data_IF_832576412662
#
_entry.id   IF_832576412662
#
_cell.length_a   1.000
_cell.length_b   1.000
_cell.length_c   1.000
_cell.angle_alpha   90.00
_cell.angle_beta   90.00
_cell.angle_gamma   90.00
#
_symmetry.space_group_name_H-M   'P 1'
#
loop_
_entity.id
_entity.type
_entity.pdbx_description
1 polymer ?
#
# COMPACT_ATOMS: atom_id res chain seq x y z
N UNK A 1 -74.45 -5.64 17.01
CA UNK A 1 -73.39 -4.81 16.08
C UNK A 1 -72.10 -5.31 16.36
N UNK A 2 -71.45 -5.59 15.71
CA UNK A 2 -69.89 -5.23 16.54
C UNK A 2 -68.96 -4.76 14.82
N UNK A 3 -68.71 -3.59 15.53
CA UNK A 3 -67.15 -2.66 15.17
C UNK A 3 -65.95 -3.04 15.00
N UNK A 4 -65.22 -3.96 13.62
CA UNK A 4 -63.83 -4.18 14.22
C UNK A 4 -62.85 -3.24 13.84
N UNK A 5 -62.11 -2.61 14.43
CA UNK A 5 -61.20 -1.64 14.24
C UNK A 5 -59.70 -2.70 13.11
N UNK A 6 -59.20 -2.28 12.57
CA UNK A 6 -58.43 -2.74 11.67
C UNK A 6 -57.05 -1.72 11.71
N UNK A 7 -56.00 -2.03 12.69
CA UNK A 7 -55.62 -1.70 12.55
C UNK A 7 -54.04 -1.86 11.75
N UNK A 8 -53.88 -0.56 11.07
CA UNK A 8 -52.89 -0.41 9.60
C UNK A 8 -51.30 -0.23 10.15
N UNK A 9 -50.44 -1.34 10.78
CA UNK A 9 -49.30 -0.77 11.25
C UNK A 9 -48.26 -0.59 9.90
N UNK A 10 -47.82 0.85 9.67
CA UNK A 10 -47.03 0.99 8.87
C UNK A 10 -45.46 0.67 9.49
N UNK A 11 -45.15 -0.33 8.65
CA UNK A 11 -43.20 -0.67 8.57
C UNK A 11 -42.77 1.05 7.79
N UNK A 12 -42.20 1.57 8.79
CA UNK A 12 -40.85 2.54 7.84
C UNK A 12 -39.58 1.95 7.50
N UNK A 13 -39.22 1.31 6.60
CA UNK A 13 -37.94 0.83 6.32
C UNK A 13 -37.19 1.78 6.00
N UNK A 14 -36.06 2.21 7.07
CA UNK A 14 -35.47 2.84 6.77
C UNK A 14 -34.10 2.33 6.58
N UNK A 15 -33.74 3.03 4.72
CA UNK A 15 -32.61 2.73 4.27
C UNK A 15 -31.44 3.50 5.13
N UNK A 16 -30.85 2.80 5.80
CA UNK A 16 -29.45 3.24 6.40
C UNK A 16 -28.20 3.09 5.15
N UNK A 17 -28.45 3.90 4.02
CA UNK A 17 -26.65 4.29 3.41
C UNK A 17 -25.41 4.20 4.13
N UNK A 18 -25.30 2.85 3.97
CA UNK A 18 -23.82 2.78 4.75
C UNK A 18 -22.91 3.50 3.73
N UNK A 19 -22.51 4.74 4.24
CA UNK A 19 -21.47 5.04 3.40
C UNK A 19 -20.40 4.37 3.77
N UNK A 20 -19.66 3.87 3.04
CA UNK A 20 -18.34 3.24 2.66
C UNK A 20 -16.94 3.90 3.21
N UNK A 21 -16.59 3.67 4.04
CA UNK A 21 -15.57 4.76 4.70
C UNK A 21 -14.65 4.35 3.88
N UNK A 22 -14.00 6.08 3.20
CA UNK A 22 -13.21 6.24 2.41
C UNK A 22 -11.76 5.73 2.71
N UNK A 23 -10.94 5.07 1.72
CA UNK A 23 -9.97 4.39 2.29
C UNK A 23 -9.05 5.50 2.32
N UNK A 24 -8.88 5.16 3.63
CA UNK A 24 -7.47 6.33 4.25
C UNK A 24 -5.89 5.04 3.66
N UNK A 25 -5.65 6.52 2.96
CA UNK A 25 -4.07 5.57 2.23
C UNK A 25 -3.04 5.02 3.95
N UNK A 26 -3.03 5.58 5.11
CA UNK A 26 -2.20 5.68 5.94
C UNK A 26 -3.03 4.30 7.09
N UNK A 27 -4.18 3.69 6.71
CA UNK A 27 -4.50 2.28 7.43
C UNK A 27 -4.21 1.18 6.78
N UNK A 28 -3.67 0.60 7.82
CA UNK A 28 -3.55 -1.16 6.71
C UNK A 28 -4.80 -1.93 6.33
N UNK A 29 -4.61 -2.09 5.08
CA UNK A 29 -5.80 -2.89 4.91
C UNK A 29 -6.22 -4.20 5.30
N UNK A 30 -6.17 -4.26 6.16
CA UNK A 30 -6.19 -6.01 6.61
C UNK A 30 -5.97 -6.06 8.17
N UNK A 31 -6.06 -6.62 9.55
CA UNK A 31 -5.47 -7.10 10.69
C UNK A 31 -4.64 -7.35 10.36
N UNK A 32 -4.19 -8.71 9.54
CA UNK A 32 -2.91 -8.63 9.89
C UNK A 32 -1.96 -7.92 9.90
N UNK A 33 -1.97 -6.65 8.74
CA UNK A 33 -1.20 -5.74 8.19
C UNK A 33 -0.57 -5.13 9.08
N UNK A 34 -2.10 -4.81 9.96
CA UNK A 34 -2.44 -3.68 11.44
C UNK A 34 -1.19 -3.88 12.54
N UNK A 35 -1.03 -5.81 12.64
CA UNK A 35 -0.14 -6.31 13.44
C UNK A 35 1.00 -6.43 13.04
N UNK A 36 1.19 -6.57 11.67
CA UNK A 36 2.70 -6.60 11.57
C UNK A 36 3.34 -4.89 11.27
N UNK A 37 2.58 -4.48 10.77
CA UNK A 37 3.15 -3.35 11.23
C UNK A 37 3.66 -2.70 12.41
N UNK A 38 2.86 -3.19 13.61
CA UNK A 38 3.17 -2.82 15.04
C UNK A 38 4.78 -3.30 15.26
N UNK A 39 4.67 -4.47 15.04
CA UNK A 39 5.59 -5.15 15.10
C UNK A 39 6.87 -4.97 14.40
N UNK A 40 6.50 -4.27 13.22
CA UNK A 40 7.66 -3.29 12.24
C UNK A 40 8.53 -2.40 13.40
N UNK A 41 9.49 -1.87 13.53
CA UNK A 41 10.57 -0.80 13.66
C UNK A 41 10.36 0.30 12.85
N UNK A 42 10.06 0.09 11.60
CA UNK A 42 9.68 1.13 10.12
C UNK A 42 8.23 0.88 9.92
N UNK A 43 7.94 1.99 10.00
CA UNK A 43 5.94 2.21 9.71
C UNK A 43 5.98 3.16 8.58
N UNK A 44 5.22 2.49 7.58
CA UNK A 44 4.96 3.27 6.16
C UNK A 44 3.73 4.57 6.38
N UNK A 45 4.15 5.16 6.26
CA UNK A 45 3.33 6.43 6.23
C UNK A 45 2.39 6.83 5.05
N UNK A 46 3.29 6.85 3.57
CA UNK A 46 2.76 6.79 2.45
C UNK A 46 3.50 5.82 1.41
N UNK A 47 3.32 5.27 0.37
CA UNK A 47 4.01 4.60 -0.68
C UNK A 47 3.35 4.87 -1.85
N UNK A 48 4.46 5.36 -2.72
CA UNK A 48 3.94 5.45 -3.90
C UNK A 48 4.99 4.53 -5.18
N UNK A 49 4.35 4.87 -6.11
CA UNK A 49 5.11 3.34 -7.42
C UNK A 49 4.61 4.41 -8.67
N UNK A 50 5.68 4.03 -9.73
CA UNK A 50 5.56 4.61 -10.50
C UNK A 50 6.69 4.16 -11.86
N UNK A 51 6.19 4.64 -13.11
CA UNK A 51 7.13 3.96 -14.49
C UNK A 51 7.40 5.00 -14.92
N UNK A 52 8.42 5.44 -15.21
CA UNK A 52 9.21 6.87 -16.21
C UNK A 52 9.39 6.21 -17.30
N UNK A 53 8.05 6.62 -18.25
CA UNK A 53 8.55 7.34 -19.75
C UNK A 53 8.70 8.07 -20.62
N UNK A 54 9.31 9.46 -19.61
CA UNK A 54 9.95 10.04 -20.31
C UNK A 54 11.25 10.15 -20.69
N UNK A 55 11.25 10.27 -22.70
CA UNK A 55 12.69 9.84 -23.44
C UNK A 55 13.13 10.83 -22.67
N UNK A 56 14.84 10.60 -21.58
CA UNK A 56 16.02 11.19 -21.74
C UNK A 56 17.24 11.45 -22.52
N UNK A 57 17.59 12.40 -22.77
CA UNK A 57 19.06 12.31 -23.28
C UNK A 57 20.19 10.70 -22.37
N UNK A 58 19.87 10.02 -23.26
CA UNK A 58 20.87 8.71 -23.13
C UNK A 58 20.50 7.75 -21.92
N UNK A 59 19.57 7.93 -21.53
CA UNK A 59 18.45 6.82 -21.05
C UNK A 59 18.00 6.50 -21.70
N UNK A 60 18.34 4.65 -21.91
CA UNK A 60 17.15 3.78 -22.91
C UNK A 60 16.50 3.05 -22.17
N UNK A 61 16.37 3.21 -20.63
CA UNK A 61 16.17 1.61 -19.84
C UNK A 61 14.71 2.79 -19.26
N UNK A 62 13.55 2.22 -19.08
CA UNK A 62 12.52 2.52 -18.71
C UNK A 62 12.50 1.84 -17.21
N UNK A 63 12.63 2.68 -16.38
CA UNK A 63 12.75 2.37 -14.87
C UNK A 63 10.97 2.19 -13.85
N UNK A 64 11.07 1.36 -13.09
CA UNK A 64 10.06 1.54 -11.63
C UNK A 64 10.97 1.94 -10.63
N UNK A 65 10.17 2.96 -10.46
CA UNK A 65 10.42 3.55 -9.23
C UNK A 65 9.43 3.54 -7.68
N UNK A 66 9.91 2.95 -6.89
CA UNK A 66 9.26 3.09 -5.46
C UNK A 66 9.38 3.80 -4.41
N UNK A 67 8.84 4.95 -4.05
CA UNK A 67 9.05 5.62 -2.82
C UNK A 67 8.30 5.32 -1.67
N UNK A 68 8.84 5.21 -0.44
CA UNK A 68 8.50 5.09 0.79
C UNK A 68 8.81 6.38 1.95
N UNK A 69 7.45 6.81 2.55
CA UNK A 69 7.79 7.66 3.30
C UNK A 69 7.46 7.08 4.55
N UNK A 70 8.68 6.82 5.86
CA UNK A 70 8.30 6.59 6.97
C UNK A 70 7.88 7.53 7.86
N UNK A 71 6.93 6.92 8.45
CA UNK A 71 6.55 7.76 10.19
C UNK A 71 6.84 8.36 10.91
N UNK A 72 8.66 7.46 11.45
CA UNK A 72 9.30 7.97 11.89
C UNK A 72 10.32 7.99 11.09
N UNK A 73 12.06 9.33 11.22
CA UNK A 73 12.88 9.80 10.64
C UNK A 73 13.96 9.12 11.09
N UNK A 74 14.15 8.43 12.25
CA UNK A 74 14.90 8.01 13.46
C UNK A 74 15.68 7.11 13.44
N UNK A 75 15.35 5.93 12.73
CA UNK A 75 15.80 4.64 12.02
C UNK A 75 16.92 4.97 10.54
N UNK A 76 17.65 4.28 10.11
CA UNK A 76 18.31 3.35 9.00
C UNK A 76 17.79 2.78 8.43
N UNK A 77 16.84 3.23 7.77
CA UNK A 77 16.24 1.94 6.88
C UNK A 77 16.49 1.66 5.21
N UNK A 78 16.28 0.14 4.90
CA UNK A 78 16.69 0.31 3.17
C UNK A 78 15.57 -0.93 2.75
N UNK A 79 15.17 -0.81 1.63
CA UNK A 79 14.69 -1.51 0.84
C UNK A 79 14.99 -2.19 -0.06
N UNK A 80 14.84 -3.86 0.10
CA UNK A 80 15.68 -5.05 -0.58
C UNK A 80 14.36 -5.87 -1.35
N UNK A 81 14.49 -6.20 -2.84
CA UNK A 81 13.45 -7.14 -3.56
C UNK A 81 13.87 -8.59 -2.97
N UNK A 82 12.81 -8.95 -2.56
CA UNK A 82 12.73 -10.26 -1.97
C UNK A 82 12.67 -11.68 -2.77
N UNK A 83 13.07 -12.08 -2.95
CA UNK A 83 13.27 -13.51 -3.73
C UNK A 83 12.28 -13.83 -3.69
N UNK A 84 11.05 -13.69 -2.70
CA UNK A 84 9.59 -14.27 -2.99
C UNK A 84 8.40 -13.42 -3.58
N UNK A 85 9.60 -12.17 -4.58
CA UNK A 85 8.73 -11.57 -5.88
C UNK A 85 8.20 -13.09 -7.00
N UNK A 86 7.10 -12.27 -7.48
CA UNK A 86 6.76 -13.17 -8.67
C UNK A 86 6.57 -12.29 -9.81
N UNK A 87 6.14 -12.91 -10.88
CA UNK A 87 5.66 -11.93 -12.62
C UNK A 87 4.62 -11.14 -11.98
N UNK A 88 3.73 -11.28 -10.95
CA UNK A 88 2.47 -10.19 -10.85
C UNK A 88 2.68 -9.42 -9.53
N UNK A 89 3.81 -9.59 -8.56
CA UNK A 89 3.90 -8.90 -7.25
C UNK A 89 5.29 -9.21 -7.27
N UNK A 90 5.62 -7.59 -6.99
CA UNK A 90 6.90 -7.20 -6.50
C UNK A 90 6.54 -7.31 -4.67
N UNK A 91 7.70 -7.86 -4.13
CA UNK A 91 7.93 -8.28 -2.67
C UNK A 91 9.13 -6.99 -2.38
N UNK A 92 8.63 -6.28 -1.23
CA UNK A 92 9.80 -5.35 -1.16
C UNK A 92 9.94 -5.43 0.63
N UNK A 93 11.47 -6.01 0.95
CA UNK A 93 11.41 -6.29 2.29
C UNK A 93 12.21 -4.71 2.68
N UNK A 94 11.49 -4.14 3.99
CA UNK A 94 11.96 -3.15 4.73
C UNK A 94 12.88 -3.81 6.09
N UNK A 95 14.16 -3.18 5.94
CA UNK A 95 15.00 -3.61 6.78
C UNK A 95 16.25 -2.43 7.25
N UNK A 96 16.24 -2.54 8.96
CA UNK A 96 17.07 -1.63 9.34
C UNK A 96 18.52 -2.16 9.24
N UNK A 97 19.35 -0.85 8.69
CA UNK A 97 20.80 -0.91 7.75
C UNK A 97 21.67 0.13 8.82
N UNK A 98 22.72 -0.45 9.21
CA UNK A 98 23.02 0.69 9.96
C UNK A 98 24.24 1.70 9.63
N UNK A 99 24.63 1.44 8.03
CA UNK A 99 25.16 2.08 7.61
C UNK A 99 24.82 3.06 6.54
N UNK A 100 23.12 2.75 6.44
CA UNK A 100 22.32 3.79 5.65
C UNK A 100 21.94 5.35 6.30
N UNK A 101 22.28 6.43 5.59
CA UNK A 101 21.84 7.34 5.87
C UNK A 101 20.55 7.50 6.34
N UNK A 102 20.33 8.32 7.88
CA UNK A 102 18.68 8.51 8.23
C UNK A 102 18.00 9.25 7.41
N UNK A 103 16.63 8.58 6.68
CA UNK A 103 16.00 9.19 6.07
C UNK A 103 14.63 8.96 6.30
N UNK A 104 13.55 9.75 6.50
CA UNK A 104 12.39 9.47 6.19
C UNK A 104 11.47 9.01 5.07
N UNK A 105 12.20 8.64 4.27
CA UNK A 105 12.15 8.50 2.61
C UNK A 105 13.18 7.63 2.13
N UNK A 106 12.78 6.53 2.08
CA UNK A 106 13.21 5.42 1.06
C UNK A 106 12.83 4.89 -0.12
N UNK A 107 14.00 4.69 -0.79
CA UNK A 107 13.31 4.30 -2.90
C UNK A 107 14.11 3.25 -2.52
N UNK A 108 13.64 2.51 -3.88
CA UNK A 108 13.54 1.43 -4.85
C UNK A 108 13.81 1.27 -5.96
N UNK A 109 14.37 1.27 -6.69
CA UNK A 109 14.38 0.82 -8.10
C UNK A 109 14.87 -0.10 -9.27
N UNK A 110 14.11 -0.59 -10.24
CA UNK A 110 14.89 -0.99 -11.01
C UNK A 110 14.42 -1.23 -12.26
N UNK A 111 14.92 -1.92 -13.58
CA UNK A 111 14.47 -2.46 -14.83
C UNK A 111 13.06 -2.36 -14.56
N UNK A 112 11.94 -1.65 -16.10
CA UNK A 112 10.72 -2.38 -15.77
C UNK A 112 10.63 -3.85 -16.18
N UNK A 113 9.90 -4.45 -15.36
CA UNK A 113 9.83 -5.48 -15.74
C UNK A 113 8.66 -6.50 -16.67
N UNK A 114 8.76 -7.09 -17.81
CA UNK A 114 7.55 -7.32 -18.77
C UNK A 114 7.33 -9.09 -18.53
N UNK A 115 5.68 -9.20 -17.84
CA UNK A 115 4.74 -7.81 -17.66
C UNK A 115 4.85 -6.98 -16.30
N UNK A 116 4.70 -5.97 -16.39
CA UNK A 116 4.99 -5.35 -15.12
C UNK A 116 4.03 -5.73 -14.12
N UNK A 117 4.52 -5.76 -12.71
CA UNK A 117 3.89 -5.98 -11.83
C UNK A 117 2.19 -5.30 -11.80
N UNK A 118 1.68 -6.39 -10.76
CA UNK A 118 -0.18 -5.73 -10.63
C UNK A 118 -0.18 -5.51 -9.17
N UNK A 119 0.51 -5.54 -8.52
CA UNK A 119 1.08 -5.31 -6.58
C UNK A 119 2.11 -5.40 -6.47
N UNK A 120 2.41 -4.60 -5.58
CA UNK A 120 3.80 -4.25 -4.40
C UNK A 120 3.44 -4.13 -3.40
N UNK A 121 4.09 -5.30 -2.56
CA UNK A 121 3.98 -5.54 -1.21
C UNK A 121 4.99 -5.50 -0.37
N UNK A 122 4.79 -5.09 0.69
CA UNK A 122 5.98 -4.53 1.18
C UNK A 122 5.80 -4.89 3.25
N UNK A 123 6.90 -5.70 3.11
CA UNK A 123 7.23 -6.92 4.02
C UNK A 123 8.12 -6.05 5.07
N UNK A 124 8.19 -6.65 6.67
CA UNK A 124 8.94 -6.42 7.48
C UNK A 124 9.24 -7.21 8.85
N UNK A 125 10.12 -7.93 8.89
CA UNK A 125 10.26 -9.15 10.01
C UNK A 125 9.11 -10.40 9.52
N UNK A 126 8.64 -10.45 7.90
CA UNK A 126 8.61 -11.81 7.59
C UNK A 126 6.48 -11.32 7.61
N UNK A 127 6.28 -10.22 8.01
CA UNK A 127 4.60 -10.10 7.89
C UNK A 127 4.74 -9.02 6.60
N UNK A 128 3.41 -9.03 6.01
CA UNK A 128 3.30 -7.83 4.80
C UNK A 128 2.63 -6.32 6.24
N UNK A 129 3.80 -5.53 5.67
CA UNK A 129 2.86 -3.92 6.54
C UNK A 129 1.85 -3.31 5.61
N UNK A 130 2.32 -3.40 4.24
CA UNK A 130 1.75 -2.04 3.69
C UNK A 130 1.41 -3.16 2.22
N UNK A 131 0.73 -2.50 1.45
CA UNK A 131 0.92 -2.93 -0.41
C UNK A 131 -0.19 -1.78 -1.35
N UNK A 132 0.43 -2.01 -2.30
CA UNK A 132 0.31 -0.82 -3.35
C UNK A 132 -0.35 -1.41 -4.81
N UNK A 133 -1.61 -1.83 -4.80
CA UNK A 133 -2.31 -2.46 -6.22
C UNK A 133 -2.14 -1.61 -8.01
N UNK A 134 -1.78 -0.25 -7.42
CA UNK A 134 -1.89 0.81 -8.79
C UNK A 134 -0.20 0.95 -8.67
N UNK A 135 0.28 1.28 -9.95
CA UNK A 135 1.60 1.74 -10.55
C UNK A 135 1.34 2.83 -11.30
N UNK A 136 1.60 3.62 -11.46
CA UNK A 136 1.34 4.96 -12.30
C UNK A 136 2.59 4.90 -13.07
N UNK A 137 2.20 5.64 -14.55
CA UNK A 137 2.64 5.64 -15.60
C UNK A 137 2.50 7.29 -15.82
N UNK A 138 4.14 7.71 -15.57
CA UNK A 138 4.23 9.02 -16.17
C UNK A 138 5.14 9.20 -17.42
N UNK A 139 5.22 9.81 -18.46
CA UNK A 139 5.29 10.80 -19.38
C UNK A 139 5.81 11.79 -19.93
#
# INVERSE_FOLDING_TARGET
>A
MRILLSSMVMLAAACTTATAPADDPMKPKTTGQALAQMACPHRIAEAASWVNHMPGPGRSARELHVDVRLVEATDTAVMLKSSASTGDTLVLEIRTAPSAPVAGRIAYREPVPDPLYKKISFFCRGGEIYSIDRIEKVY
#
